data_IF_277661504149
#
_entry.id   IF_277661504149
#
_cell.length_a   1.000
_cell.length_b   1.000
_cell.length_c   1.000
_cell.angle_alpha   90.00
_cell.angle_beta   90.00
_cell.angle_gamma   90.00
#
_symmetry.space_group_name_H-M   'P 1'
#
loop_
_entity.id
_entity.type
_entity.pdbx_description
1 polymer ?
#
# COMPACT_ATOMS: atom_id res chain seq x y z
N UNK A 1 10.53 6.11 -28.33
CA UNK A 1 11.09 4.86 -27.89
C UNK A 1 11.55 4.66 -26.73
N UNK A 2 13.07 4.88 -26.31
CA UNK A 2 13.50 4.70 -25.13
C UNK A 2 13.06 5.44 -23.64
N UNK A 3 11.96 6.88 -24.19
CA UNK A 3 11.50 7.37 -23.18
C UNK A 3 10.26 6.54 -22.41
N UNK A 4 9.73 5.84 -23.34
CA UNK A 4 8.00 4.99 -23.20
C UNK A 4 9.17 3.99 -22.19
N UNK A 5 10.11 3.57 -22.69
CA UNK A 5 11.04 2.51 -21.79
C UNK A 5 10.75 2.54 -20.39
N UNK A 6 12.05 3.54 -19.98
CA UNK A 6 12.13 4.32 -19.30
C UNK A 6 11.11 4.80 -18.18
N UNK A 7 9.85 5.37 -18.75
CA UNK A 7 9.05 5.62 -17.95
C UNK A 7 7.88 4.53 -17.77
N UNK A 8 8.03 3.58 -18.23
CA UNK A 8 7.58 2.20 -17.66
C UNK A 8 8.13 1.42 -16.99
N UNK A 9 9.46 1.75 -16.81
CA UNK A 9 10.46 0.72 -15.70
C UNK A 9 10.31 1.66 -14.27
N UNK A 10 10.23 2.80 -14.80
CA UNK A 10 10.06 3.74 -13.32
C UNK A 10 8.39 3.63 -12.75
N UNK A 11 7.21 3.70 -13.10
CA UNK A 11 6.33 3.06 -12.75
C UNK A 11 6.18 1.72 -12.25
N UNK A 12 6.56 1.16 -12.85
CA UNK A 12 7.06 -0.38 -12.44
C UNK A 12 7.76 -0.20 -10.92
N UNK A 13 8.70 0.52 -10.83
CA UNK A 13 9.48 0.51 -9.52
C UNK A 13 8.55 1.49 -8.83
N UNK A 14 7.96 2.43 -9.31
CA UNK A 14 6.95 3.14 -8.10
C UNK A 14 5.89 1.90 -7.32
N UNK A 15 5.38 1.34 -8.26
CA UNK A 15 4.13 0.51 -8.12
C UNK A 15 4.69 -0.94 -6.57
N UNK A 16 6.24 -1.19 -7.21
CA UNK A 16 6.49 -2.16 -6.13
C UNK A 16 7.04 -0.98 -4.94
N UNK A 17 7.46 0.10 -4.82
CA UNK A 17 7.87 0.80 -3.56
C UNK A 17 6.37 1.06 -2.73
N UNK A 18 5.04 1.51 -3.21
CA UNK A 18 3.86 1.53 -2.58
C UNK A 18 3.65 0.08 -2.24
N UNK A 19 3.40 -0.65 -3.18
CA UNK A 19 3.09 -2.11 -2.63
C UNK A 19 4.15 -2.29 -1.22
N UNK A 20 5.32 -2.10 -1.23
CA UNK A 20 6.09 -2.60 -0.13
C UNK A 20 6.05 -2.00 1.14
N UNK A 21 5.77 -0.60 0.84
CA UNK A 21 5.60 0.43 1.99
C UNK A 21 3.89 0.22 2.78
N UNK A 22 3.52 0.07 2.14
CA UNK A 22 1.85 -1.26 2.39
C UNK A 22 2.26 -1.98 3.56
N UNK A 23 3.05 -2.86 2.94
CA UNK A 23 2.79 -4.29 3.64
C UNK A 23 4.29 -3.88 4.97
N UNK A 24 5.05 -3.49 4.53
CA UNK A 24 5.99 -2.82 5.90
C UNK A 24 5.11 -1.68 6.80
N UNK A 25 4.76 -0.80 6.69
CA UNK A 25 4.04 -0.03 7.26
C UNK A 25 3.24 -1.01 8.17
N UNK A 26 2.28 -1.75 7.27
CA UNK A 26 1.55 -3.02 8.59
C UNK A 26 2.70 -3.82 9.44
N UNK A 27 3.39 -4.41 9.12
CA UNK A 27 4.15 -5.19 10.10
C UNK A 27 4.66 -4.36 11.00
N UNK A 28 5.21 -3.08 10.77
CA UNK A 28 5.58 -2.60 11.87
C UNK A 28 4.88 -2.54 13.55
N UNK A 29 6.00 -2.90 14.54
CA UNK A 29 5.55 -3.25 15.82
C UNK A 29 5.34 -1.62 16.27
N UNK A 30 4.08 -0.98 16.59
CA UNK A 30 3.64 0.26 17.01
C UNK A 30 4.45 0.93 18.37
N UNK A 31 4.60 -0.06 19.28
CA UNK A 31 5.47 0.73 20.89
C UNK A 31 6.92 0.78 19.79
N UNK A 32 7.67 0.20 18.72
CA UNK A 32 9.21 0.20 18.79
C UNK A 32 9.20 2.11 17.71
N UNK A 33 8.42 2.11 17.00
CA UNK A 33 7.77 3.21 16.38
C UNK A 33 7.39 4.34 16.82
N UNK A 34 7.03 4.36 18.12
CA UNK A 34 6.89 5.37 19.25
C UNK A 34 8.02 5.34 20.27
N UNK A 35 8.83 4.64 20.84
CA UNK A 35 10.05 5.07 21.34
C UNK A 35 11.03 5.64 20.28
N UNK A 36 11.21 5.14 19.46
CA UNK A 36 11.72 6.20 17.98
C UNK A 36 11.68 7.95 17.41
N UNK A 37 10.47 7.89 18.06
CA UNK A 37 9.55 8.90 18.02
C UNK A 37 10.30 9.79 18.75
N UNK A 38 9.94 9.36 20.17
CA UNK A 38 10.43 10.09 21.25
C UNK A 38 11.76 10.26 21.50
N UNK A 39 12.48 9.47 20.76
CA UNK A 39 14.13 9.96 20.88
C UNK A 39 14.50 10.26 19.78
N UNK A 40 13.50 11.53 19.23
CA UNK A 40 13.42 12.51 18.13
C UNK A 40 13.91 12.26 16.71
N UNK A 41 13.58 10.80 16.55
CA UNK A 41 13.75 10.77 15.30
C UNK A 41 12.92 10.87 14.03
N UNK A 42 12.83 11.97 13.41
CA UNK A 42 12.02 12.51 12.03
C UNK A 42 11.01 11.66 11.81
N UNK A 43 11.87 10.54 10.75
CA UNK A 43 10.96 9.06 10.00
C UNK A 43 10.35 8.73 11.20
N UNK A 44 10.29 8.38 12.46
CA UNK A 44 9.65 7.77 12.92
C UNK A 44 8.45 8.94 13.40
N UNK A 45 8.64 10.04 13.35
CA UNK A 45 7.08 10.40 13.70
C UNK A 45 6.44 10.75 12.56
N UNK A 46 6.86 10.49 11.08
CA UNK A 46 6.21 10.51 10.26
C UNK A 46 5.12 9.07 10.56
N UNK A 47 6.15 8.05 10.67
CA UNK A 47 5.35 6.66 11.00
C UNK A 47 4.63 6.50 11.95
N UNK A 48 4.39 7.07 13.03
CA UNK A 48 3.50 7.13 14.16
C UNK A 48 2.30 8.05 13.57
N UNK A 49 2.55 9.28 12.90
CA UNK A 49 1.57 9.88 12.10
C UNK A 49 0.40 9.04 11.07
N UNK A 50 1.38 8.26 10.39
CA UNK A 50 0.46 6.93 9.43
C UNK A 50 -0.33 5.85 10.15
N UNK A 51 0.85 5.08 11.24
CA UNK A 51 0.14 4.16 12.32
C UNK A 51 -1.29 4.63 12.95
N UNK A 52 -1.26 5.84 13.63
CA UNK A 52 -2.46 6.10 13.97
C UNK A 52 -3.42 6.56 13.05
N UNK A 53 -3.38 6.52 12.01
CA UNK A 53 -4.44 6.84 10.49
C UNK A 53 -3.75 5.92 9.31
N UNK A 54 -4.65 4.60 10.35
CA UNK A 54 -4.51 3.49 8.99
C UNK A 54 -5.07 3.61 7.62
N UNK A 55 -6.48 4.27 7.76
CA UNK A 55 -6.93 4.86 6.41
C UNK A 55 -6.52 5.56 5.66
N UNK A 56 -5.40 6.06 5.87
CA UNK A 56 -4.76 7.03 5.43
C UNK A 56 -3.89 6.52 4.78
N UNK A 57 -2.89 5.39 5.06
CA UNK A 57 -1.66 4.96 4.61
C UNK A 57 -1.84 4.00 3.59
N UNK A 58 -3.57 3.36 4.05
CA UNK A 58 -4.08 2.42 3.09
C UNK A 58 -4.19 2.64 1.98
N UNK A 59 -5.20 4.01 2.29
CA UNK A 59 -5.63 4.80 0.96
C UNK A 59 -4.42 5.33 -0.12
N UNK A 60 -3.55 5.82 0.42
CA UNK A 60 -2.26 6.37 0.20
C UNK A 60 -1.69 4.86 -1.42
N UNK A 61 -1.20 4.33 -0.66
CA UNK A 61 -0.53 3.03 -0.83
C UNK A 61 -1.00 2.53 -2.14
N UNK A 62 -2.83 2.16 -1.97
CA UNK A 62 -3.28 1.75 -2.82
C UNK A 62 -3.72 2.45 -4.03
N UNK A 63 -3.97 3.59 -3.60
CA UNK A 63 -3.89 5.26 -4.93
C UNK A 63 -2.58 5.06 -5.49
N UNK A 64 -1.24 4.93 -5.30
CA UNK A 64 -0.21 5.04 -5.00
C UNK A 64 0.20 3.67 -6.36
N UNK A 65 -0.14 2.34 -5.89
CA UNK A 65 -0.31 0.75 -6.95
C UNK A 65 -0.83 1.06 -7.74
N UNK A 66 -2.19 2.06 -7.79
CA UNK A 66 -3.60 1.76 -8.96
C UNK A 66 -2.36 2.34 -10.27
N UNK A 67 -2.41 3.98 -9.52
CA UNK A 67 -1.58 5.15 -10.56
C UNK A 67 -0.53 4.16 -11.05
N UNK A 68 0.14 3.77 -10.53
CA UNK A 68 1.74 3.12 -11.15
C UNK A 68 1.27 1.99 -11.66
N UNK A 69 0.44 1.22 -12.04
CA UNK A 69 0.09 -0.28 -12.72
C UNK A 69 -0.22 0.89 -14.10
N UNK A 70 -1.40 1.27 -13.75
CA UNK A 70 -2.33 1.71 -14.84
C UNK A 70 -0.87 2.49 -15.91
N UNK A 71 -0.25 3.35 -15.74
CA UNK A 71 0.91 4.11 -15.97
C UNK A 71 1.92 3.07 -16.54
N UNK A 72 2.40 2.52 -15.85
CA UNK A 72 3.31 1.42 -16.77
C UNK A 72 2.35 0.67 -17.71
N UNK A 73 1.35 0.31 -17.45
CA UNK A 73 0.47 -0.28 -19.12
C UNK A 73 0.90 0.15 -19.85
N UNK A 74 0.14 1.72 -19.72
CA UNK A 74 0.26 2.79 -20.81
C UNK A 74 1.40 3.06 -21.24
N UNK A 75 2.55 3.04 -20.56
CA UNK A 75 3.90 3.60 -21.14
C UNK A 75 4.55 2.36 -22.08
N UNK A 76 4.09 1.11 -21.76
CA UNK A 76 4.69 -0.37 -22.41
C UNK A 76 3.90 -0.67 -23.24
N UNK A 77 2.24 -0.12 -23.54
CA UNK A 77 1.51 -0.62 -24.83
C UNK A 77 2.22 0.57 -25.55
N UNK A 78 2.65 1.46 -25.46
CA UNK A 78 3.01 2.74 -26.19
C UNK A 78 4.55 2.55 -27.01
N UNK A 79 5.13 1.50 -26.07
CA UNK A 79 6.50 1.42 -26.28
C UNK A 79 6.46 0.82 -27.47
N UNK A 80 5.51 -0.56 -27.12
CA UNK A 80 5.59 -1.60 -28.33
C UNK A 80 4.79 -1.28 -29.61
N UNK A 81 3.67 -0.36 -29.68
CA UNK A 81 3.29 0.51 -30.69
C UNK A 81 4.59 1.40 -31.87
N UNK A 82 5.27 1.22 -30.84
CA UNK A 82 6.94 2.04 -31.79
C UNK A 82 7.56 0.94 -33.12
N UNK A 83 7.19 -0.32 -32.04
CA UNK A 83 7.98 -1.64 -33.19
C UNK A 83 7.26 -2.06 -34.33
N UNK A 84 5.39 -1.05 -34.29
CA UNK A 84 4.78 -1.56 -35.48
C UNK A 84 4.22 -2.86 -35.21
N UNK A 85 4.43 -3.30 -34.52
CA UNK A 85 3.88 -4.84 -33.66
C UNK A 85 2.39 -4.95 -33.38
N UNK A 86 1.53 -4.34 -34.50
CA UNK A 86 0.32 -4.29 -34.56
C UNK A 86 -0.92 -5.64 -34.45
N UNK A 87 -0.25 -7.03 -34.32
CA UNK A 87 -0.92 -7.61 -33.96
C UNK A 87 -1.76 -8.16 -32.77
N UNK A 88 -3.53 -8.81 -33.23
CA UNK A 88 -4.20 -8.73 -31.77
C UNK A 88 -3.09 -9.93 -30.82
N UNK A 89 -2.37 -10.97 -31.68
CA UNK A 89 -1.33 -11.81 -30.85
C UNK A 89 -0.79 -11.60 -30.05
N UNK A 90 0.35 -10.35 -30.68
CA UNK A 90 1.33 -9.52 -30.14
C UNK A 90 0.91 -9.18 -28.78
N UNK A 91 -0.71 -8.44 -28.78
CA UNK A 91 -0.94 -7.70 -27.83
C UNK A 91 -1.48 -8.41 -27.10
N UNK A 92 -1.80 -9.73 -27.04
CA UNK A 92 -2.02 -10.74 -25.68
C UNK A 92 -1.04 -11.27 -25.50
N UNK A 93 -0.02 -11.75 -26.02
CA UNK A 93 1.12 -11.78 -25.20
C UNK A 93 2.10 -10.65 -24.23
N UNK A 94 2.26 -9.81 -25.32
CA UNK A 94 3.24 -8.55 -23.99
C UNK A 94 1.85 -8.25 -23.08
N UNK A 95 0.61 -8.38 -22.74
CA UNK A 95 -0.43 -8.17 -22.03
C UNK A 95 0.32 -9.45 -20.94
N UNK A 96 0.18 -10.36 -21.48
CA UNK A 96 0.44 -11.56 -20.24
C UNK A 96 1.63 -11.34 -19.86
N UNK A 97 2.37 -11.39 -20.68
CA UNK A 97 3.86 -11.01 -19.73
C UNK A 97 4.14 -9.45 -18.91
N UNK A 98 3.35 -8.51 -19.65
CA UNK A 98 3.54 -7.68 -18.71
C UNK A 98 3.11 -8.06 -16.86
N UNK A 99 1.97 -8.62 -17.19
CA UNK A 99 1.00 -8.73 -15.67
C UNK A 99 1.68 -9.48 -15.31
N UNK A 100 2.29 -10.71 -15.45
CA UNK A 100 3.57 -11.52 -15.07
C UNK A 100 4.98 -10.74 -14.22
N UNK A 101 4.74 -9.79 -14.87
CA UNK A 101 6.21 -8.94 -14.25
C UNK A 101 5.36 -7.82 -13.08
N UNK A 102 4.57 -7.41 -13.62
CA UNK A 102 3.67 -6.81 -12.58
C UNK A 102 3.73 -6.69 -10.97
N UNK A 103 3.03 -8.38 -11.53
CA UNK A 103 2.88 -9.31 -9.83
C UNK A 103 4.54 -9.31 -9.61
N UNK A 104 4.96 -9.85 -10.17
CA UNK A 104 6.85 -10.33 -9.44
C UNK A 104 7.34 -8.41 -8.61
N UNK A 105 6.95 -7.91 -9.45
CA UNK A 105 7.16 -6.10 -9.08
C UNK A 105 6.51 -6.00 -7.75
N UNK A 106 5.96 -6.79 -7.61
CA UNK A 106 4.39 -6.76 -6.18
C UNK A 106 4.86 -7.58 -5.28
N UNK A 107 5.19 -8.55 -5.45
CA UNK A 107 5.52 -9.62 -4.50
C UNK A 107 7.34 -9.82 -3.72
N UNK A 108 7.84 -9.27 -4.95
CA UNK A 108 9.65 -9.02 -4.49
C UNK A 108 9.15 -7.82 -3.22
N UNK A 109 9.32 -6.70 -3.75
CA UNK A 109 9.42 -5.88 -2.70
C UNK A 109 8.24 -5.75 -1.60
N UNK A 110 7.27 -6.50 -1.60
CA UNK A 110 6.05 -6.71 -0.06
C UNK A 110 7.27 -7.50 0.73
N UNK A 111 7.77 -8.67 0.19
CA UNK A 111 8.55 -9.41 0.96
C UNK A 111 9.92 -9.14 1.42
N UNK A 112 10.73 -7.79 0.73
CA UNK A 112 11.31 -7.45 1.34
C UNK A 112 11.25 -6.26 2.51
N UNK A 113 10.36 -5.31 2.11
CA UNK A 113 9.67 -4.08 3.15
C UNK A 113 9.62 -5.77 4.32
N UNK A 114 8.81 -6.40 4.57
CA UNK A 114 8.12 -7.64 5.76
C UNK A 114 9.32 -8.23 6.38
N UNK A 115 10.63 -8.21 5.87
CA UNK A 115 12.09 -8.90 6.61
C UNK A 115 12.03 -7.98 7.87
N UNK A 116 12.59 -6.58 7.63
CA UNK A 116 12.62 -5.19 8.58
C UNK A 116 12.00 -4.39 8.23
N UNK A 117 10.79 -4.56 8.26
CA UNK A 117 9.76 -3.23 8.67
C UNK A 117 9.95 -1.81 8.91
N UNK A 118 10.48 -1.96 10.21
CA UNK A 118 11.07 -0.57 10.58
C UNK A 118 12.14 -0.04 10.12
N UNK A 119 12.86 -0.62 9.91
CA UNK A 119 14.53 -0.04 8.92
C UNK A 119 14.05 0.47 8.07
N UNK A 120 13.85 -0.28 6.89
CA UNK A 120 13.44 -0.02 5.50
C UNK A 120 12.08 1.00 5.27
N UNK A 121 11.46 0.58 6.06
CA UNK A 121 10.30 2.12 6.25
C UNK A 121 10.62 3.24 6.44
N UNK A 122 11.53 3.44 7.52
CA UNK A 122 11.94 4.69 8.18
C UNK A 122 12.67 5.22 7.15
N UNK A 123 13.75 4.25 5.91
CA UNK A 123 14.29 5.18 4.79
C UNK A 123 13.19 5.77 3.96
N UNK A 124 12.28 5.05 3.84
CA UNK A 124 11.06 5.43 2.01
C UNK A 124 10.13 6.01 3.18
N UNK A 125 9.82 6.39 4.46
CA UNK A 125 8.70 7.40 4.62
C UNK A 125 8.54 8.62 4.71
N UNK A 126 9.76 9.17 4.41
CA UNK A 126 9.61 10.77 3.71
C UNK A 126 9.34 10.72 2.25
N UNK A 127 9.42 10.19 1.35
CA UNK A 127 8.60 10.01 0.09
C UNK A 127 7.33 9.13 0.30
N UNK A 128 7.06 8.81 0.69
CA UNK A 128 5.65 7.71 1.09
C UNK A 128 4.93 8.94 1.85
N UNK A 129 5.46 9.93 2.87
CA UNK A 129 4.91 11.29 3.18
C UNK A 129 4.48 12.66 1.99
N UNK A 130 5.84 12.74 1.25
CA UNK A 130 5.57 13.40 -0.28
C UNK A 130 4.17 12.86 -1.24
N UNK A 131 4.40 11.44 -0.82
CA UNK A 131 3.28 10.99 -2.17
C UNK A 131 2.11 11.02 -1.85
N UNK A 132 1.76 10.70 -0.59
CA UNK A 132 0.37 11.17 0.83
C UNK A 132 0.44 12.72 0.24
N UNK A 133 1.13 13.57 0.02
CA UNK A 133 0.62 15.25 0.15
C UNK A 133 0.39 15.32 -1.45
N UNK A 134 1.06 15.04 -2.15
CA UNK A 134 0.86 15.00 -3.71
C UNK A 134 -0.48 14.37 -3.70
N UNK A 135 -0.76 13.43 -3.60
CA UNK A 135 -2.10 12.64 -3.66
C UNK A 135 -3.27 12.97 -2.26
N UNK A 136 -3.13 13.96 -1.75
CA UNK A 136 -3.70 14.31 -0.62
C UNK A 136 -5.67 14.12 -1.25
N UNK A 137 -5.89 15.16 -2.04
CA UNK A 137 -7.33 14.89 -2.24
C UNK A 137 -8.14 13.76 -2.31
N UNK A 138 -7.53 12.82 -3.39
CA UNK A 138 -8.06 11.65 -3.54
C UNK A 138 -8.05 10.96 -2.42
N UNK A 139 -6.53 10.70 -1.70
CA UNK A 139 -6.68 10.31 -0.40
C UNK A 139 -7.69 10.52 0.58
N UNK A 140 -7.97 11.37 0.91
CA UNK A 140 -9.08 12.24 1.92
C UNK A 140 -10.41 11.49 1.44
N UNK A 141 -10.70 11.87 0.26
CA UNK A 141 -12.14 11.31 -0.31
C UNK A 141 -12.31 9.93 -0.02
N UNK A 142 -11.09 8.98 -0.53
CA UNK A 142 -11.11 7.62 -0.05
C UNK A 142 -11.13 6.78 1.11
N UNK A 143 -10.75 7.87 2.08
CA UNK A 143 -10.63 7.61 3.44
C UNK A 143 -11.59 7.53 4.26
N UNK A 144 -12.59 9.32 3.57
CA UNK A 144 -13.50 9.11 4.45
C UNK A 144 -14.72 8.51 3.94
N UNK A 145 -15.02 7.46 2.95
CA UNK A 145 -15.84 6.67 2.14
C UNK A 145 -15.39 5.41 2.92
N UNK A 146 -14.15 4.84 2.92
CA UNK A 146 -13.93 4.25 3.69
C UNK A 146 -14.72 4.23 5.26
N UNK A 147 -13.92 5.07 6.02
CA UNK A 147 -14.91 5.24 7.43
C UNK A 147 -16.32 5.15 7.79
N UNK A 148 -17.02 5.63 6.61
CA UNK A 148 -18.15 5.55 6.29
C UNK A 148 -19.02 4.17 6.22
N UNK A 149 -17.98 3.13 5.54
CA UNK A 149 -18.47 2.09 5.02
C UNK A 149 -18.16 1.55 6.20
N UNK A 150 -17.17 1.89 7.33
CA UNK A 150 -16.87 0.87 8.48
C UNK A 150 -17.88 1.60 9.88
N UNK A 151 -18.49 2.71 9.99
CA UNK A 151 -19.13 3.10 10.46
C UNK A 151 -21.01 2.63 10.11
N UNK A 152 -21.55 2.46 8.76
CA UNK A 152 -22.76 1.65 8.52
C UNK A 152 -22.07 -0.02 8.63
N UNK A 153 -20.81 -0.93 8.53
CA UNK A 153 -20.99 -1.90 9.03
C UNK A 153 -21.07 -2.54 10.29
N UNK A 154 -20.38 -1.69 11.07
CA UNK A 154 -20.23 -1.63 12.55
C UNK A 154 -22.05 -1.14 13.30
N UNK A 155 -23.18 -0.49 12.25
CA UNK A 155 -24.32 -0.27 12.89
C UNK A 155 -25.02 -1.50 12.14
N UNK A 156 -24.67 -2.23 11.48
CA UNK A 156 -25.30 -3.37 10.44
C UNK A 156 -25.33 -4.81 11.37
N UNK A 157 -24.00 -4.74 12.45
CA UNK A 157 -23.21 -5.81 13.31
C UNK A 157 -23.86 -5.52 14.16
N UNK A 158 -24.23 -3.97 15.05
CA UNK A 158 -24.66 -4.01 16.39
C UNK A 158 -26.22 -4.23 16.20
N UNK A 159 -27.31 -4.57 15.18
CA UNK A 159 -28.84 -5.26 14.66
C UNK A 159 -28.68 -6.41 14.75
N UNK A 160 -27.60 -6.97 14.47
CA UNK A 160 -27.46 -8.54 14.41
C UNK A 160 -26.37 -9.37 16.06
N UNK A 161 -27.24 -9.28 17.25
CA UNK A 161 -26.50 -9.96 18.19
C UNK A 161 -25.88 -11.16 17.86
N UNK A 162 -24.16 -10.54 17.54
CA UNK A 162 -23.36 -11.97 17.46
C UNK A 162 -22.00 -11.31 18.18
N UNK A 163 -21.59 -10.83 18.86
CA UNK A 163 -20.58 -10.38 19.84
C UNK A 163 -19.26 -11.30 19.00
N UNK A 164 -18.50 -10.94 18.63
CA UNK A 164 -16.97 -11.53 17.70
C UNK A 164 -16.41 -12.31 18.50
N UNK A 165 -16.35 -13.53 18.12
CA UNK A 165 -15.29 -14.50 18.57
C UNK A 165 -13.90 -14.00 19.73
N UNK A 166 -13.55 -12.84 19.67
CA UNK A 166 -12.26 -12.20 19.52
C UNK A 166 -11.96 -11.66 21.28
N UNK A 167 -13.70 -11.16 21.27
CA UNK A 167 -14.13 -10.22 22.62
C UNK A 167 -14.14 -11.16 23.97
N UNK A 168 -14.80 -12.21 23.55
CA UNK A 168 -14.93 -13.73 24.60
C UNK A 168 -13.38 -14.09 25.08
N UNK A 169 -12.43 -14.04 24.14
CA UNK A 169 -11.29 -14.97 24.52
C UNK A 169 -10.83 -13.95 25.48
N UNK A 170 -10.96 -12.51 25.48
CA UNK A 170 -9.98 -11.57 26.25
C UNK A 170 -10.75 -11.48 27.84
N UNK A 171 -12.27 -11.89 27.47
CA UNK A 171 -13.41 -11.59 29.07
C UNK A 171 -12.54 -13.02 29.96
N UNK A 172 -12.25 -14.20 28.88
CA UNK A 172 -12.42 -15.59 29.71
C UNK A 172 -10.54 -15.33 30.28
N UNK A 173 -9.88 -14.48 29.35
CA UNK A 173 -8.02 -14.76 29.63
C UNK A 173 -8.26 -13.71 31.12
N UNK A 174 -9.42 -12.74 31.45
CA UNK A 174 -9.61 -12.16 32.78
C UNK A 174 -9.67 -13.09 34.26
N UNK A 175 -10.66 -13.83 33.79
CA UNK A 175 -11.11 -14.80 34.36
C UNK A 175 -9.94 -16.01 34.82
N UNK A 176 -9.45 -16.29 34.17
CA UNK A 176 -8.65 -17.54 34.61
C UNK A 176 -7.31 -16.87 35.38
N UNK A 177 -7.02 -15.45 35.39
CA UNK A 177 -5.92 -14.65 36.62
C UNK A 177 -6.43 -14.18 37.56
N UNK A 178 -7.11 -14.27 38.15
CA UNK A 178 -8.08 -14.19 39.36
C UNK A 178 -7.84 -15.62 40.54
#
# INVERSE_FOLDING_TARGET
MIFYLVMALFFICMQGFFAGMETGMVSVMRPRAEHAAKTGRKSAKIMVFFLQNPGIMIATALIGVNISVVMASLMTKKFIECFHLSGSLTLFLTSSVLSVILLACEIVPKNWFREAPFDRCSIFIRVFYCAYLLLFIPVRIFSKFTDYLNSLAAKLQKNGEEKPPGVVVRENFRLYLR
#
